data_IF_592797000893
#
_entry.id   IF_592797000893
#
_cell.length_a   1.000
_cell.length_b   1.000
_cell.length_c   1.000
_cell.angle_alpha   90.00
_cell.angle_beta   90.00
_cell.angle_gamma   90.00
#
_symmetry.space_group_name_H-M   'P 1'
#
loop_
_entity.id
_entity.type
_entity.pdbx_description
1 polymer ?
#
# COMPACT_ATOMS: atom_id res chain seq x y z
N UNK A 1 -5.22 -13.37 0.90
CA UNK A 1 -5.08 -14.27 2.30
C UNK A 1 -5.16 -15.70 2.42
N UNK A 2 -4.62 -16.70 3.52
CA UNK A 2 -4.72 -17.60 3.85
C UNK A 2 -4.76 -17.83 5.23
N UNK A 3 -5.75 -18.51 6.00
CA UNK A 3 -6.03 -19.19 7.72
C UNK A 3 -5.73 -19.85 7.73
N UNK A 4 -4.74 -20.26 8.57
CA UNK A 4 -4.30 -21.89 8.77
C UNK A 4 -4.56 -22.02 10.70
N UNK A 5 -4.29 -23.48 10.91
CA UNK A 5 -4.66 -23.46 12.43
C UNK A 5 -3.43 -22.75 13.51
N UNK A 6 -2.74 -22.35 13.40
CA UNK A 6 -1.20 -21.92 13.58
C UNK A 6 -1.03 -20.44 13.52
N UNK A 7 -0.87 -19.78 11.91
CA UNK A 7 -0.62 -18.54 11.74
C UNK A 7 -1.69 -18.19 10.48
N UNK A 8 -1.83 -16.79 10.46
CA UNK A 8 -2.54 -16.44 9.34
C UNK A 8 -1.12 -15.33 8.24
N UNK A 9 -1.76 -15.63 7.12
CA UNK A 9 -0.77 -15.16 6.23
C UNK A 9 -1.72 -14.75 5.18
N UNK A 10 -0.99 -13.06 5.09
CA UNK A 10 -1.45 -11.72 4.80
C UNK A 10 -0.69 -11.45 3.68
N UNK A 11 -0.40 -11.38 2.01
CA UNK A 11 0.36 -11.22 0.91
C UNK A 11 -0.13 -10.06 1.11
N UNK A 12 0.32 -8.42 0.35
CA UNK A 12 -0.04 -7.40 0.38
C UNK A 12 1.34 -6.71 -0.59
N UNK A 13 0.79 -6.27 -2.08
CA UNK A 13 1.52 -5.65 -3.34
C UNK A 13 1.42 -4.33 -2.04
N UNK A 14 2.74 -3.64 -2.79
CA UNK A 14 3.14 -2.25 -2.58
C UNK A 14 2.74 -1.59 -3.70
N UNK A 15 2.14 -0.51 -4.07
CA UNK A 15 1.72 0.24 -5.40
C UNK A 15 2.46 1.63 -4.71
N UNK A 16 3.54 1.53 -5.16
CA UNK A 16 4.47 3.22 -5.02
C UNK A 16 5.25 3.86 -6.29
N UNK A 17 5.56 4.48 -6.20
CA UNK A 17 6.54 5.60 -7.24
C UNK A 17 7.98 4.49 -6.68
N UNK A 18 8.54 3.74 -7.48
CA UNK A 18 9.95 3.64 -7.45
C UNK A 18 11.04 4.66 -7.10
N UNK A 19 11.96 3.85 -6.34
CA UNK A 19 12.75 4.82 -5.45
C UNK A 19 13.53 5.95 -6.21
N UNK A 20 13.25 7.06 -6.14
CA UNK A 20 14.19 8.27 -6.57
C UNK A 20 13.36 8.90 -7.77
N UNK A 21 12.09 8.26 -7.85
CA UNK A 21 11.18 8.66 -9.16
C UNK A 21 10.45 10.17 -8.68
N UNK A 22 9.97 9.95 -7.20
CA UNK A 22 8.91 10.88 -7.06
C UNK A 22 9.21 12.64 -6.36
N UNK A 23 10.91 12.52 -6.07
CA UNK A 23 10.97 13.64 -6.35
C UNK A 23 11.62 14.52 -7.72
N UNK A 24 12.32 13.59 -8.53
CA UNK A 24 12.28 13.82 -10.16
C UNK A 24 11.16 14.32 -10.62
N UNK A 25 10.05 13.91 -10.83
CA UNK A 25 9.15 14.23 -11.66
C UNK A 25 7.82 14.61 -11.00
N UNK A 26 8.26 15.58 -10.01
CA UNK A 26 7.00 16.30 -9.34
C UNK A 26 7.78 17.70 -9.49
N UNK A 27 8.78 18.10 -9.80
CA UNK A 27 9.42 19.37 -10.09
C UNK A 27 9.21 19.84 -12.10
N UNK A 28 8.81 18.41 -12.49
CA UNK A 28 8.57 19.24 -13.54
C UNK A 28 7.21 19.58 -14.31
N UNK A 29 7.21 21.31 -14.33
CA UNK A 29 5.74 21.99 -14.35
C UNK A 29 5.26 21.29 -15.82
N UNK A 30 5.45 20.48 -16.57
CA UNK A 30 5.05 19.87 -17.68
C UNK A 30 5.32 18.29 -18.02
N UNK A 31 4.44 18.00 -18.06
CA UNK A 31 4.47 16.34 -18.78
C UNK A 31 5.25 16.30 -19.59
N UNK A 32 6.40 15.64 -20.31
CA UNK A 32 6.53 14.78 -21.44
C UNK A 32 6.66 13.45 -21.49
N UNK A 33 6.54 12.66 -22.36
CA UNK A 33 6.25 11.37 -23.19
C UNK A 33 6.98 10.54 -22.52
N UNK A 34 8.02 11.01 -22.59
CA UNK A 34 9.78 10.17 -21.82
C UNK A 34 9.81 10.43 -20.42
N UNK A 35 8.91 11.19 -19.36
CA UNK A 35 8.50 11.34 -18.26
C UNK A 35 7.47 10.45 -17.96
N UNK A 36 6.35 10.25 -19.06
CA UNK A 36 5.50 9.62 -18.06
C UNK A 36 6.19 7.83 -18.84
N UNK A 37 6.43 7.56 -19.56
CA UNK A 37 7.26 6.30 -20.04
C UNK A 37 8.15 5.69 -18.33
N UNK A 38 9.07 6.71 -17.89
CA UNK A 38 9.71 6.59 -16.82
C UNK A 38 8.80 6.33 -15.50
N UNK A 39 7.57 6.76 -15.68
CA UNK A 39 7.06 6.89 -14.26
C UNK A 39 6.13 5.21 -14.28
N UNK A 40 5.85 4.79 -15.66
CA UNK A 40 4.81 4.20 -15.57
C UNK A 40 5.94 2.40 -15.33
N UNK A 41 7.20 2.85 -15.91
CA UNK A 41 8.20 1.43 -15.62
C UNK A 41 9.08 1.55 -14.46
N UNK A 42 8.71 2.65 -13.34
CA UNK A 42 9.18 3.04 -12.17
C UNK A 42 7.77 2.22 -10.85
N UNK A 43 7.19 2.22 -11.69
CA UNK A 43 5.73 1.79 -10.50
C UNK A 43 5.85 0.19 -9.81
N UNK A 44 6.56 0.17 -8.88
CA UNK A 44 7.01 -0.73 -7.53
C UNK A 44 5.57 -1.22 -7.53
N UNK A 45 5.27 -2.62 -7.67
CA UNK A 45 4.10 -3.61 -7.25
C UNK A 45 4.80 -5.17 -6.37
N UNK A 46 5.94 -4.62 -5.92
CA UNK A 46 6.89 -5.94 -5.14
C UNK A 46 5.83 -5.99 -4.01
N UNK A 47 5.56 -8.04 -3.87
CA UNK A 47 4.49 -8.26 -2.24
C UNK A 47 5.57 -8.16 -1.63
N UNK A 48 4.78 -7.77 -0.60
CA UNK A 48 5.13 -7.76 1.05
C UNK A 48 4.29 -9.12 1.58
N UNK A 49 5.06 -10.23 2.08
CA UNK A 49 4.09 -11.23 3.14
C UNK A 49 4.37 -10.72 4.40
N UNK A 50 3.21 -10.86 4.96
CA UNK A 50 2.98 -10.93 6.77
C UNK A 50 2.37 -12.52 7.18
N UNK A 51 3.05 -12.84 7.85
CA UNK A 51 2.67 -13.99 8.61
C UNK A 51 2.39 -13.95 9.95
N UNK A 52 1.29 -13.88 10.39
CA UNK A 52 0.77 -13.64 12.01
C UNK A 52 0.84 -15.12 12.71
N UNK A 53 1.22 -14.73 14.37
CA UNK A 53 1.49 -15.74 15.40
C UNK A 53 1.21 -14.90 16.43
N UNK A 54 0.59 -15.70 17.24
CA UNK A 54 0.18 -14.63 18.21
C UNK A 54 0.95 -13.84 19.10
N UNK A 55 2.32 -13.70 19.20
CA UNK A 55 3.20 -13.08 19.52
C UNK A 55 4.37 -12.66 18.80
N UNK A 56 4.26 -13.20 17.57
CA UNK A 56 5.15 -12.73 16.45
C UNK A 56 4.64 -12.42 15.43
N UNK A 57 5.52 -11.36 14.26
CA UNK A 57 4.66 -10.74 13.41
C UNK A 57 6.01 -11.33 12.33
N UNK A 58 6.02 -11.93 11.25
CA UNK A 58 7.05 -12.55 10.62
C UNK A 58 6.87 -11.96 8.93
N UNK A 59 7.51 -10.85 8.48
CA UNK A 59 7.33 -10.17 7.02
C UNK A 59 8.62 -10.55 6.32
N UNK A 60 8.15 -10.84 4.81
CA UNK A 60 8.90 -11.15 3.66
C UNK A 60 8.39 -10.26 2.82
N UNK A 61 9.99 -9.79 2.56
CA UNK A 61 9.49 -8.55 1.48
C UNK A 61 11.11 -8.49 1.04
N UNK A 62 11.05 -7.49 -0.27
CA UNK A 62 12.21 -7.03 -0.82
C UNK A 62 13.04 -6.67 -0.19
N UNK A 63 14.32 -6.92 -0.62
CA UNK A 63 16.13 -5.84 0.50
C UNK A 63 16.00 -4.71 0.30
N UNK A 64 15.23 -3.50 -0.22
CA UNK A 64 14.60 -1.99 -0.06
C UNK A 64 13.52 -2.31 -0.04
N UNK A 65 13.09 -2.70 1.34
CA UNK A 65 12.04 -2.18 1.65
C UNK A 65 11.82 -1.44 2.90
N UNK A 66 11.26 -0.02 1.81
CA UNK A 66 11.14 0.85 3.10
C UNK A 66 9.94 1.07 4.30
N UNK A 67 9.07 0.33 4.38
CA UNK A 67 8.32 0.32 4.75
C UNK A 67 8.54 -0.31 6.43
N UNK A 68 9.14 -1.72 5.88
CA UNK A 68 10.20 -2.18 6.80
C UNK A 68 11.06 -1.29 8.05
N UNK A 69 11.35 -0.43 6.80
CA UNK A 69 12.77 0.23 7.77
C UNK A 69 12.51 1.21 8.53
N UNK A 70 11.06 1.67 8.01
CA UNK A 70 10.28 2.99 8.51
C UNK A 70 9.78 2.30 10.05
N UNK A 71 9.34 0.98 10.50
CA UNK A 71 8.89 0.64 11.24
C UNK A 71 9.59 0.33 12.01
N UNK A 72 11.01 -0.36 11.97
CA UNK A 72 11.30 -1.18 12.78
C UNK A 72 12.41 0.23 13.10
N UNK A 73 12.67 1.39 12.46
CA UNK A 73 12.90 2.59 13.19
C UNK A 73 12.57 3.27 14.00
N UNK A 74 11.25 3.55 13.66
CA UNK A 74 9.85 3.84 14.51
C UNK A 74 9.63 3.25 16.07
N UNK A 75 9.65 1.89 16.06
CA UNK A 75 9.87 0.61 17.23
C UNK A 75 11.05 0.93 17.91
N UNK A 76 12.16 0.91 17.33
CA UNK A 76 13.63 1.80 17.94
C UNK A 76 13.44 2.85 19.05
N UNK A 77 13.31 4.07 18.33
CA UNK A 77 12.70 4.95 18.73
C UNK A 77 11.88 5.28 19.97
N UNK A 78 10.55 4.32 20.03
CA UNK A 78 9.45 4.32 20.99
C UNK A 78 10.10 3.36 22.27
N UNK A 79 11.36 2.48 21.94
CA UNK A 79 11.41 1.79 22.45
C UNK A 79 12.22 2.23 23.62
N UNK A 80 13.17 3.57 23.84
CA UNK A 80 13.57 4.56 24.63
C UNK A 80 13.25 5.18 25.45
N UNK A 81 13.28 4.52 26.60
CA UNK A 81 12.67 5.69 28.10
C UNK A 81 12.98 7.07 28.05
N UNK A 82 12.36 8.00 27.72
CA UNK A 82 12.70 9.49 27.83
C UNK A 82 11.78 10.25 26.98
N UNK A 83 10.72 9.49 25.87
CA UNK A 83 10.46 10.16 24.88
C UNK A 83 8.94 9.91 24.50
N UNK A 84 8.04 10.37 25.83
CA UNK A 84 6.93 10.05 26.17
C UNK A 84 5.52 11.26 25.39
N UNK A 85 6.41 12.24 24.46
CA UNK A 85 5.87 12.82 24.20
C UNK A 85 5.64 12.78 22.61
N UNK A 86 5.90 11.65 21.71
CA UNK A 86 5.64 11.24 20.47
C UNK A 86 3.98 10.40 20.57
N UNK A 87 2.95 11.50 20.18
CA UNK A 87 2.15 10.80 20.48
C UNK A 87 1.59 9.87 19.42
N UNK A 88 1.98 8.75 19.30
CA UNK A 88 2.20 7.25 18.67
C UNK A 88 2.35 6.44 19.81
N UNK A 89 1.04 5.44 20.20
CA UNK A 89 1.15 4.49 20.58
C UNK A 89 1.46 3.31 19.98
N UNK A 90 2.60 2.69 20.87
CA UNK A 90 2.92 1.45 20.36
C UNK A 90 1.60 0.35 19.42
N UNK A 91 1.79 -0.75 18.78
CA UNK A 91 0.73 -1.57 18.50
C UNK A 91 0.27 -2.63 19.51
N UNK A 92 -0.97 -2.51 19.33
CA UNK A 92 -1.22 -3.31 20.88
C UNK A 92 -1.33 -5.22 20.40
N UNK A 93 -0.69 -5.30 19.57
CA UNK A 93 -0.47 -6.69 19.28
C UNK A 93 0.38 -7.27 17.94
N UNK A 94 0.31 -8.16 17.41
CA UNK A 94 0.80 -8.56 15.85
C UNK A 94 -0.05 -7.83 14.57
N UNK A 95 -1.25 -8.13 15.06
CA UNK A 95 -2.33 -7.62 14.06
C UNK A 95 -2.47 -6.29 13.72
N UNK A 96 -2.47 -5.30 15.04
CA UNK A 96 -2.89 -4.24 15.05
C UNK A 96 -1.08 -3.52 14.16
N UNK A 97 0.00 -4.24 14.43
CA UNK A 97 1.15 -3.91 13.88
C UNK A 97 1.15 -4.16 12.42
N UNK A 98 0.40 -5.68 11.31
CA UNK A 98 0.74 -5.31 10.12
C UNK A 98 -0.33 -4.90 9.65
N UNK A 99 -1.80 -4.21 10.76
CA UNK A 99 -2.22 -3.48 9.85
C UNK A 99 -1.78 -1.65 9.56
N UNK A 100 -1.10 -1.61 10.21
CA UNK A 100 -0.68 -0.20 10.15
C UNK A 100 0.14 0.03 9.34
N UNK A 101 1.42 -1.37 9.18
CA UNK A 101 2.39 -1.58 7.87
C UNK A 101 1.63 -1.46 6.80
N UNK A 102 0.27 -2.28 6.37
CA UNK A 102 -0.83 -2.45 5.53
C UNK A 102 -0.95 -1.01 5.09
N UNK A 103 -1.51 0.16 6.14
CA UNK A 103 -2.12 1.06 5.41
C UNK A 103 -0.94 2.32 5.22
N UNK A 104 -0.21 2.06 5.31
CA UNK A 104 1.45 2.81 5.17
C UNK A 104 1.72 2.43 4.05
N UNK A 105 1.51 1.43 3.29
CA UNK A 105 1.55 0.62 2.36
C UNK A 105 0.59 1.83 1.34
N UNK A 106 -0.48 1.88 1.69
CA UNK A 106 -1.96 2.24 0.75
C UNK A 106 -1.65 3.62 0.78
N UNK A 107 -0.56 4.22 1.89
CA UNK A 107 -0.47 5.94 1.39
C UNK A 107 0.21 6.02 0.89
N UNK A 108 1.26 5.01 0.02
CA UNK A 108 2.13 5.52 -1.16
C UNK A 108 1.03 5.21 -2.38
N UNK A 109 -0.10 4.76 -2.48
CA UNK A 109 -1.33 4.80 -3.62
C UNK A 109 -1.34 6.02 -3.45
N UNK A 110 -1.42 6.94 -2.67
CA UNK A 110 -2.16 8.12 -3.30
C UNK A 110 -1.39 9.17 -3.84
N UNK A 111 0.11 8.95 -4.23
CA UNK A 111 1.66 9.26 -4.59
C UNK A 111 1.71 9.17 -5.87
N UNK A 112 1.24 7.93 -5.88
CA UNK A 112 1.32 7.33 -7.45
C UNK A 112 0.20 8.05 -8.38
N UNK A 113 -1.19 7.37 -7.61
CA UNK A 113 -2.22 8.21 -8.00
C UNK A 113 -1.64 9.58 -8.95
N UNK A 114 -1.38 10.44 -7.58
CA UNK A 114 -1.17 11.50 -8.34
C UNK A 114 0.05 11.87 -9.03
N UNK A 115 1.07 10.97 -9.60
CA UNK A 115 2.06 10.87 -10.18
C UNK A 115 1.07 10.29 -11.77
N UNK A 116 0.36 9.35 -11.82
CA UNK A 116 0.08 8.49 -13.01
C UNK A 116 -0.98 9.87 -13.56
N UNK A 117 -1.74 10.32 -12.89
CA UNK A 117 -2.89 11.35 -13.02
C UNK A 117 -2.27 12.51 -14.20
N UNK A 118 -1.21 13.06 -13.72
CA UNK A 118 -0.36 13.98 -14.35
C UNK A 118 -0.27 13.94 -15.50
N UNK A 119 0.72 12.42 -15.35
CA UNK A 119 1.30 11.73 -16.95
C UNK A 119 0.10 11.61 -17.82
N UNK A 120 -0.72 10.92 -17.41
CA UNK A 120 -2.17 10.34 -18.33
C UNK A 120 -2.73 11.74 -18.87
N UNK A 121 -2.83 13.36 -17.83
CA UNK A 121 -3.10 14.87 -18.46
C UNK A 121 -2.56 15.34 -19.18
N UNK A 122 -1.19 14.80 -19.07
CA UNK A 122 -0.29 15.16 -20.10
C UNK A 122 -0.37 14.12 -21.73
N UNK A 123 -0.42 13.09 -21.65
CA UNK A 123 -0.89 12.14 -22.77
C UNK A 123 -2.38 12.46 -23.43
N UNK A 124 -3.31 13.35 -22.44
CA UNK A 124 -4.59 13.19 -22.99
C UNK A 124 -4.09 15.23 -23.75
N UNK A 125 -3.34 15.64 -23.73
CA UNK A 125 -3.34 17.19 -24.40
C UNK A 125 -2.64 16.59 -25.34
N UNK A 126 -1.75 15.82 -25.78
CA UNK A 126 -0.81 15.51 -26.51
C UNK A 126 -1.57 14.56 -27.74
N UNK A 127 -2.61 13.87 -26.96
CA UNK A 127 -3.73 13.21 -28.16
C UNK A 127 -4.82 13.54 -28.88
N UNK A 128 -5.36 14.85 -28.52
CA UNK A 128 -6.39 16.05 -28.33
C UNK A 128 -5.27 17.29 -29.34
N UNK A 129 -4.21 17.29 -29.56
CA UNK A 129 -3.55 18.35 -30.01
C UNK A 129 -3.92 18.74 -31.12
N UNK A 130 -4.87 20.14 -31.64
CA UNK A 130 -4.99 20.11 -33.20
C UNK A 130 -4.24 20.12 -33.81
N UNK A 131 -4.19 19.29 -35.17
CA UNK A 131 -3.14 19.16 -36.13
C UNK A 131 -1.83 18.50 -35.86
N UNK A 132 -1.36 18.17 -34.42
CA UNK A 132 -0.97 17.09 -34.34
C UNK A 132 -1.18 15.69 -34.22
N UNK A 133 -0.38 14.99 -35.42
CA UNK A 133 -0.41 13.34 -35.65
C UNK A 133 0.39 12.52 -34.22
N UNK A 134 -0.81 12.61 -33.45
CA UNK A 134 -0.45 11.71 -32.31
C UNK A 134 0.77 10.48 -32.82
N UNK A 135 1.52 10.44 -32.28
CA UNK A 135 2.60 9.31 -32.91
C UNK A 135 3.10 8.30 -31.41
N UNK A 136 2.33 8.42 -30.31
CA UNK A 136 2.89 7.70 -28.82
C UNK A 136 2.26 6.90 -28.31
N UNK A 137 1.60 5.78 -29.42
CA UNK A 137 0.35 4.61 -29.69
C UNK A 137 0.85 3.88 -28.90
N UNK A 138 2.14 3.64 -28.29
CA UNK A 138 2.93 2.20 -27.88
C UNK A 138 2.64 2.55 -26.41
N UNK A 139 3.23 4.24 -26.11
CA UNK A 139 2.98 4.66 -24.51
C UNK A 139 1.76 4.36 -23.96
N UNK A 140 0.65 5.36 -24.73
CA UNK A 140 -0.70 5.00 -24.60
C UNK A 140 -1.07 3.51 -24.27
N UNK A 141 -0.98 2.57 -24.58
CA UNK A 141 -0.58 1.18 -24.86
C UNK A 141 -0.29 0.54 -23.28
N UNK A 142 0.87 0.83 -23.63
CA UNK A 142 1.70 1.20 -21.87
C UNK A 142 1.43 1.43 -20.60
N UNK A 143 0.49 2.40 -21.41
CA UNK A 143 0.17 3.35 -20.37
C UNK A 143 -1.23 2.35 -19.63
N UNK A 144 -2.30 1.95 -20.35
CA UNK A 144 -3.64 1.28 -20.69
C UNK A 144 -2.95 -0.02 -19.45
N UNK A 145 -2.55 -0.77 -19.89
CA UNK A 145 -1.58 -2.09 -19.44
C UNK A 145 -1.10 -1.96 -17.58
N UNK A 146 -0.82 -0.47 -17.86
CA UNK A 146 -0.14 -0.29 -16.69
C UNK A 146 -1.63 0.10 -15.31
N UNK A 147 -2.33 0.43 -15.86
CA UNK A 147 -3.56 0.31 -15.07
C UNK A 147 -4.07 -0.58 -14.79
N UNK A 148 -4.50 -1.61 -15.93
CA UNK A 148 -5.20 -2.38 -15.00
C UNK A 148 -4.79 -3.28 -14.67
N UNK A 149 -3.06 -3.36 -14.79
CA UNK A 149 -2.53 -4.15 -13.55
C UNK A 149 -2.70 -3.48 -11.98
N UNK A 150 -2.85 -2.44 -11.83
CA UNK A 150 -2.96 -1.53 -10.55
C UNK A 150 -4.61 -2.13 -10.41
N UNK A 151 -4.87 -2.12 -11.20
CA UNK A 151 -6.69 -2.00 -10.84
C UNK A 151 -6.73 -3.63 -10.04
N UNK A 152 -6.48 -4.06 -11.16
CA UNK A 152 -6.52 -5.96 -10.55
C UNK A 152 -5.72 -6.25 -9.00
N UNK A 153 -4.47 -5.58 -8.85
CA UNK A 153 -3.95 -5.46 -7.56
C UNK A 153 -4.57 -5.05 -6.50
N UNK A 154 -5.58 -3.92 -6.89
CA UNK A 154 -6.17 -3.30 -5.70
C UNK A 154 -7.66 -4.10 -5.80
N UNK A 155 -8.10 -4.72 -6.55
CA UNK A 155 -8.98 -5.49 -6.44
C UNK A 155 -8.41 -7.01 -5.48
N UNK A 156 -7.35 -7.69 -5.65
CA UNK A 156 -6.68 -8.45 -4.93
C UNK A 156 -6.52 -8.49 -3.90
N UNK A 157 -6.05 -6.97 -3.54
CA UNK A 157 -6.10 -6.64 -1.61
C UNK A 157 -6.64 -6.31 -1.10
N UNK A 158 -7.83 -5.68 -1.83
CA UNK A 158 -9.47 -5.38 -1.33
C UNK A 158 -9.97 -7.05 -1.00
N UNK A 159 -9.95 -8.33 -1.81
CA UNK A 159 -10.48 -9.08 -1.48
C UNK A 159 -9.61 -9.85 -0.27
N UNK A 160 -8.07 -9.75 0.06
CA UNK A 160 -7.58 -10.37 0.47
C UNK A 160 -8.00 -9.74 2.29
N UNK A 161 -7.91 -8.64 2.53
CA UNK A 161 -9.03 -7.58 3.43
C UNK A 161 -10.37 -8.21 4.05
N UNK A 162 -11.25 -8.32 2.51
CA UNK A 162 -12.20 -8.27 3.31
C UNK A 162 -12.00 -10.23 3.90
N UNK A 163 -11.38 -10.73 3.50
CA UNK A 163 -11.19 -12.05 3.98
C UNK A 163 -10.46 -12.67 4.99
N UNK A 164 -9.75 -11.31 5.54
CA UNK A 164 -9.08 -11.10 6.32
C UNK A 164 -10.51 -10.87 8.10
N UNK A 165 -11.02 -9.65 7.56
CA UNK A 165 -12.18 -10.01 8.28
C UNK A 165 -13.24 -10.57 8.74
N UNK A 166 -13.17 -11.56 7.47
CA UNK A 166 -14.02 -12.25 7.78
C UNK A 166 -13.32 -13.61 8.67
N UNK A 167 -12.09 -14.06 8.51
CA UNK A 167 -11.67 -14.45 9.50
C UNK A 167 -11.36 -14.32 11.22
N UNK A 168 -11.33 -13.00 11.21
CA UNK A 168 -11.74 -12.36 12.59
C UNK A 168 -12.92 -12.62 13.48
N UNK A 169 -13.27 -12.82 12.58
CA UNK A 169 -15.24 -13.40 12.77
C UNK A 169 -15.06 -14.83 13.62
N UNK A 170 -14.40 -15.30 12.70
CA UNK A 170 -14.42 -17.14 13.89
C UNK A 170 -13.30 -17.16 14.71
N UNK A 171 -12.50 -16.16 15.10
CA UNK A 171 -11.65 -15.97 16.20
C UNK A 171 -12.63 -16.02 17.56
N UNK A 172 -12.26 -17.01 18.11
CA UNK A 172 -13.11 -17.57 19.99
C UNK A 172 -13.63 -16.36 20.66
N UNK A 173 -14.62 -16.30 20.91
CA UNK A 173 -15.23 -15.32 21.59
C UNK A 173 -14.44 -15.15 23.20
N UNK A 174 -13.83 -14.75 23.09
CA UNK A 174 -13.15 -13.79 24.25
C UNK A 174 -13.83 -13.23 25.05
N UNK A 175 -14.10 -14.13 26.77
CA UNK A 175 -14.71 -13.51 27.73
C UNK A 175 -14.42 -12.18 28.05
N UNK A 176 -13.13 -11.81 27.94
CA UNK A 176 -12.30 -10.43 28.34
C UNK A 176 -12.70 -9.21 27.50
N UNK A 177 -13.68 -8.82 28.22
CA UNK A 177 -14.14 -7.00 26.99
C UNK A 177 -13.10 -6.30 26.48
N UNK A 178 -11.89 -6.28 26.61
CA UNK A 178 -10.84 -5.84 26.22
C UNK A 178 -10.44 -6.40 24.69
N UNK A 179 -10.51 -7.71 24.67
CA UNK A 179 -10.12 -8.48 23.59
C UNK A 179 -11.19 -8.29 22.32
N UNK A 180 -12.54 -8.21 22.84
CA UNK A 180 -13.60 -7.47 22.16
C UNK A 180 -13.44 -6.40 21.16
N UNK A 181 -13.00 -5.45 22.29
CA UNK A 181 -12.61 -4.09 21.61
C UNK A 181 -11.40 -3.92 20.99
N UNK A 182 -10.58 -4.81 20.62
CA UNK A 182 -9.41 -5.10 20.22
C UNK A 182 -9.72 -5.56 18.84
N UNK A 183 -10.60 -6.82 18.28
CA UNK A 183 -10.93 -7.04 17.54
C UNK A 183 -11.83 -6.21 16.36
N UNK A 184 -12.43 -5.72 17.39
CA UNK A 184 -13.32 -4.47 16.59
C UNK A 184 -12.81 -3.25 16.02
N UNK A 185 -11.29 -2.50 17.11
CA UNK A 185 -10.71 -1.88 16.17
C UNK A 185 -9.88 -2.42 15.21
N UNK A 186 -9.52 -3.99 15.02
CA UNK A 186 -8.76 -4.31 13.53
C UNK A 186 -9.71 -3.97 12.88
N UNK A 187 -11.28 -4.93 12.95
CA UNK A 187 -11.97 -4.68 12.12
C UNK A 187 -12.56 -3.01 11.41
N UNK A 188 -12.28 -1.98 12.43
CA UNK A 188 -12.58 -1.01 12.13
C UNK A 188 -11.43 -0.22 10.76
N UNK A 189 -10.04 -0.69 11.23
CA UNK A 189 -9.29 -0.51 10.61
C UNK A 189 -8.88 -1.07 9.33
N UNK A 190 -9.16 -2.04 9.24
CA UNK A 190 -9.58 -3.32 8.39
C UNK A 190 -10.54 -2.24 7.33
N UNK A 191 -11.28 -2.04 7.53
CA UNK A 191 -12.61 -1.55 6.71
C UNK A 191 -11.98 -0.05 6.24
N UNK A 192 -11.16 1.02 7.13
CA UNK A 192 -11.14 2.46 6.53
C UNK A 192 -9.49 1.85 5.35
N UNK A 193 -8.54 0.81 5.42
CA UNK A 193 -7.70 0.83 4.70
C UNK A 193 -8.69 0.06 3.51
N UNK A 194 -9.54 -0.45 3.56
CA UNK A 194 -10.27 -1.15 2.02
C UNK A 194 -10.68 0.32 1.56
N UNK A 195 -11.66 1.48 2.08
CA UNK A 195 -11.92 2.26 1.82
C UNK A 195 -11.07 3.13 1.14
N UNK A 196 -9.74 3.53 1.54
CA UNK A 196 -8.64 4.00 1.05
C UNK A 196 -8.47 3.58 0.01
N UNK A 197 -8.20 1.99 -0.32
CA UNK A 197 -7.82 1.38 -1.79
C UNK A 197 -8.83 1.72 -2.68
N UNK A 198 -10.25 1.48 -2.77
CA UNK A 198 -11.34 2.13 -3.06
C UNK A 198 -11.39 3.41 -3.56
N UNK A 199 -10.68 4.17 -3.49
CA UNK A 199 -10.32 5.76 -3.71
C UNK A 199 -9.16 5.89 -4.86
#
# INVERSE_FOLDING_TARGET
FDATSGYDLLVFRRLAAGAGTAGSFLDEEHGTSASARRAIDAIDTSPVGFALFDRVLLTVHPTDCLVRDYFASRMAQQAQPGDARGGSRLPSGTADLMLRMVNHMVDSYLELRRLLTRQFTHLQHELFRPGGGFRNWQLLLESRNALHLLEDTCEDQRSALVEWIDALEEWPDEAEAAARRERELLRLRSRDIIEHIER
#
